data_IF_056767421677
#
_entry.id   IF_056767421677
#
_cell.length_a   1.000
_cell.length_b   1.000
_cell.length_c   1.000
_cell.angle_alpha   90.00
_cell.angle_beta   90.00
_cell.angle_gamma   90.00
#
_symmetry.space_group_name_H-M   'P 1'
#
loop_
_entity.id
_entity.type
_entity.pdbx_description
1 polymer ?
#
# COMPACT_ATOMS: atom_id res chain seq x y z
N UNK A 1 -0.21 -26.56 -16.05
CA UNK A 1 0.46 -26.14 -15.71
C UNK A 1 -0.42 -24.55 -16.10
N UNK A 2 -0.17 -23.77 -15.02
CA UNK A 2 -0.45 -22.67 -15.12
C UNK A 2 0.70 -21.24 -16.08
N UNK A 3 0.35 -21.11 -17.08
CA UNK A 3 1.64 -20.32 -17.33
C UNK A 3 1.89 -19.27 -16.71
N UNK A 4 3.35 -18.88 -15.69
CA UNK A 4 3.24 -18.19 -15.01
C UNK A 4 3.18 -16.61 -15.74
N UNK A 5 1.95 -16.13 -15.18
CA UNK A 5 1.86 -14.83 -15.51
C UNK A 5 2.50 -13.57 -15.28
N UNK A 6 3.18 -12.78 -15.87
CA UNK A 6 4.17 -11.95 -15.82
C UNK A 6 3.51 -10.70 -15.22
N UNK A 7 3.76 -10.32 -14.11
CA UNK A 7 3.01 -8.91 -13.64
C UNK A 7 4.79 -7.70 -12.64
N UNK A 8 4.32 -6.66 -13.42
CA UNK A 8 5.12 -5.66 -12.80
C UNK A 8 5.20 -5.52 -11.23
N UNK A 9 6.31 -5.43 -10.40
CA UNK A 9 5.94 -4.86 -9.17
C UNK A 9 7.05 -3.72 -9.19
N UNK A 10 6.06 -2.28 -8.45
CA UNK A 10 6.46 -1.18 -8.47
C UNK A 10 6.81 -0.84 -6.68
N UNK A 11 7.97 -1.22 -6.76
CA UNK A 11 8.46 -1.17 -5.00
C UNK A 11 8.24 0.22 -4.44
N UNK A 12 8.91 1.37 -4.79
CA UNK A 12 8.85 2.36 -4.98
C UNK A 12 9.80 2.79 -3.61
N UNK A 13 9.86 3.92 -2.93
CA UNK A 13 10.96 4.24 -2.33
C UNK A 13 11.05 3.41 -0.94
N UNK A 14 9.31 3.41 -0.08
CA UNK A 14 9.29 2.93 0.88
C UNK A 14 9.57 1.08 1.37
N UNK A 15 8.93 0.77 0.21
CA UNK A 15 9.64 -1.17 -0.14
C UNK A 15 11.26 -1.40 0.26
N UNK A 16 11.70 -0.37 -0.90
CA UNK A 16 13.13 -0.23 -1.00
C UNK A 16 14.39 -0.32 0.17
N UNK A 17 13.90 0.79 1.12
CA UNK A 17 14.60 1.87 1.91
C UNK A 17 13.53 1.91 3.23
N UNK A 18 12.60 1.65 3.58
CA UNK A 18 11.74 2.14 5.14
C UNK A 18 11.68 0.58 5.61
N UNK A 19 10.82 0.10 5.10
CA UNK A 19 10.33 -1.11 5.06
C UNK A 19 10.40 -2.74 3.62
N UNK A 20 11.59 -3.01 3.96
CA UNK A 20 11.88 -3.91 2.66
C UNK A 20 10.99 -5.25 2.91
N UNK A 21 10.33 -5.38 4.10
CA UNK A 21 9.96 -6.51 4.27
C UNK A 21 8.53 -6.87 3.56
N UNK A 22 7.77 -5.76 3.39
CA UNK A 22 6.96 -5.42 2.56
C UNK A 22 6.83 -5.54 1.13
N UNK A 23 7.84 -5.32 0.77
CA UNK A 23 8.46 -5.93 -0.97
C UNK A 23 8.67 -7.23 -1.00
N UNK A 24 9.18 -7.89 -0.02
CA UNK A 24 9.64 -9.11 -0.25
C UNK A 24 8.58 -10.23 0.33
N UNK A 25 7.09 -9.73 0.68
CA UNK A 25 5.84 -9.97 0.81
C UNK A 25 5.52 -10.13 0.09
N UNK A 26 5.50 -9.02 -0.69
CA UNK A 26 4.36 -8.72 -1.76
C UNK A 26 4.86 -9.64 -3.28
N UNK A 27 6.63 -9.84 -3.31
CA UNK A 27 7.43 -11.00 -4.46
C UNK A 27 6.50 -12.03 -3.89
N UNK A 28 6.88 -12.47 -2.86
CA UNK A 28 6.32 -13.78 -2.66
C UNK A 28 5.04 -14.32 -2.05
N UNK A 29 4.32 -13.16 -2.37
CA UNK A 29 2.77 -13.81 -2.10
C UNK A 29 2.28 -13.53 -3.65
N UNK A 30 2.86 -12.87 -4.46
CA UNK A 30 2.58 -13.25 -5.76
C UNK A 30 2.99 -14.48 -6.17
N UNK A 31 3.77 -14.64 -6.19
CA UNK A 31 4.79 -16.16 -6.70
C UNK A 31 3.74 -17.12 -6.47
N UNK A 32 3.48 -17.19 -4.94
CA UNK A 32 2.61 -18.18 -4.45
C UNK A 32 0.86 -18.17 -5.15
N UNK A 33 0.21 -17.32 -5.26
CA UNK A 33 -0.48 -16.69 -6.72
C UNK A 33 -0.14 -17.24 -7.90
N UNK A 34 0.61 -17.97 -7.97
CA UNK A 34 1.47 -18.24 -10.03
C UNK A 34 1.90 -16.83 -10.72
N UNK A 35 2.31 -16.21 -9.89
CA UNK A 35 2.57 -14.96 -11.10
C UNK A 35 4.36 -14.95 -10.93
N UNK A 36 5.27 -14.49 -12.26
CA UNK A 36 6.34 -14.25 -12.19
C UNK A 36 6.40 -12.46 -12.30
N UNK A 37 6.65 -11.89 -11.00
CA UNK A 37 7.30 -10.63 -10.51
C UNK A 37 8.43 -10.84 -11.06
N UNK A 38 8.20 -8.89 -12.14
CA UNK A 38 9.15 -8.37 -12.23
C UNK A 38 9.60 -7.01 -11.59
N UNK A 39 10.89 -6.85 -12.06
CA UNK A 39 11.17 -5.31 -11.06
C UNK A 39 11.63 -4.19 -12.13
N UNK A 40 10.43 -3.55 -13.14
CA UNK A 40 11.12 -2.44 -13.84
C UNK A 40 12.10 -1.32 -13.44
N UNK A 41 12.76 -0.72 -14.13
CA UNK A 41 13.72 0.23 -13.56
C UNK A 41 12.50 1.44 -13.32
N UNK A 42 13.25 1.89 -11.59
CA UNK A 42 12.06 2.98 -11.38
C UNK A 42 13.09 4.06 -10.17
N UNK A 43 12.14 4.94 -10.47
CA UNK A 43 12.26 5.84 -9.39
C UNK A 43 11.26 6.09 -8.51
N UNK A 44 11.35 7.37 -7.49
CA UNK A 44 10.12 7.28 -6.39
C UNK A 44 9.27 8.26 -6.67
N UNK A 45 7.81 7.37 -7.06
CA UNK A 45 6.97 7.98 -7.33
C UNK A 45 6.66 9.58 -7.46
N UNK A 46 7.51 10.24 -7.04
CA UNK A 46 6.73 11.54 -7.09
C UNK A 46 6.11 12.61 -5.85
N UNK A 47 5.19 11.73 -5.46
CA UNK A 47 4.17 12.40 -4.39
C UNK A 47 4.92 12.74 -2.87
N UNK A 48 6.10 13.11 -2.65
CA UNK A 48 7.20 13.63 -1.75
C UNK A 48 7.69 14.78 -2.41
N UNK A 49 7.52 14.97 -3.56
CA UNK A 49 8.39 16.28 -4.58
C UNK A 49 6.63 16.98 -4.96
N UNK A 50 5.94 16.20 -4.93
CA UNK A 50 4.61 16.97 -5.65
C UNK A 50 3.60 18.06 -4.47
N UNK A 51 4.10 17.20 -3.03
CA UNK A 51 3.98 17.39 -1.62
C UNK A 51 4.41 18.71 -1.17
N UNK A 52 5.38 18.63 -1.89
CA UNK A 52 6.48 20.28 -1.21
C UNK A 52 6.45 21.20 -2.63
N UNK A 53 4.96 21.33 -3.25
CA UNK A 53 5.84 22.13 -4.61
C UNK A 53 7.12 21.87 -5.90
N UNK A 54 7.47 20.73 -5.99
CA UNK A 54 8.96 20.37 -7.04
C UNK A 54 8.10 19.80 -7.87
N UNK A 55 7.35 20.48 -8.54
CA UNK A 55 6.86 19.88 -9.89
C UNK A 55 8.02 19.86 -10.62
N UNK A 56 8.75 20.14 -11.17
CA UNK A 56 9.71 20.01 -12.22
C UNK A 56 10.69 18.18 -11.65
N UNK A 57 10.98 18.13 -10.61
CA UNK A 57 11.08 16.43 -9.83
C UNK A 57 10.28 15.88 -9.89
N UNK A 58 8.95 16.31 -9.93
CA UNK A 58 7.59 15.11 -9.73
C UNK A 58 7.21 15.06 -11.06
N UNK A 59 7.55 15.87 -12.52
CA UNK A 59 7.50 15.34 -13.85
C UNK A 59 8.59 14.65 -14.44
N UNK A 60 9.76 14.76 -13.63
CA UNK A 60 10.63 13.90 -13.97
C UNK A 60 10.99 12.40 -13.79
N UNK A 61 10.44 12.20 -12.40
CA UNK A 61 10.33 10.85 -11.94
C UNK A 61 8.82 10.34 -12.50
N UNK A 62 7.78 11.05 -12.94
CA UNK A 62 6.50 10.35 -13.49
C UNK A 62 7.03 10.03 -15.05
N UNK A 63 7.72 10.71 -16.13
CA UNK A 63 8.10 10.67 -17.59
C UNK A 63 9.04 9.26 -17.43
N UNK A 64 9.87 8.88 -16.34
CA UNK A 64 11.03 8.06 -16.00
C UNK A 64 10.19 6.79 -15.66
N UNK A 65 9.12 6.41 -15.06
CA UNK A 65 8.51 5.72 -14.02
C UNK A 65 7.31 5.40 -15.22
N UNK A 66 7.09 5.94 -15.98
CA UNK A 66 5.83 5.95 -17.37
C UNK A 66 6.51 4.96 -18.16
N UNK A 67 7.52 5.46 -18.81
CA UNK A 67 8.39 4.64 -19.84
C UNK A 67 8.45 3.31 -19.27
N UNK A 68 9.18 3.23 -18.53
CA UNK A 68 9.76 2.26 -17.79
C UNK A 68 8.48 0.77 -17.85
N UNK A 69 7.15 1.15 -17.03
CA UNK A 69 6.70 0.86 -17.24
C UNK A 69 5.35 0.40 -18.31
N UNK A 70 5.55 1.29 -18.59
CA UNK A 70 4.80 0.49 -20.47
C UNK A 70 5.38 -0.23 -21.11
N UNK A 71 7.10 -0.52 -20.85
CA UNK A 71 7.54 -1.49 -21.56
C UNK A 71 7.60 -2.87 -20.69
N UNK A 72 6.91 -2.97 -19.57
CA UNK A 72 6.83 -4.25 -18.81
C UNK A 72 5.48 -4.52 -19.87
N UNK A 73 4.69 -4.40 -20.42
CA UNK A 73 3.53 -4.85 -21.06
C UNK A 73 2.42 -5.97 -19.94
N UNK A 74 2.48 -5.47 -18.95
CA UNK A 74 1.30 -6.86 -17.96
C UNK A 74 1.26 -5.83 -16.66
N UNK A 75 0.23 -6.09 -16.26
CA UNK A 75 -0.55 -5.31 -14.56
C UNK A 75 0.80 -5.10 -13.84
N UNK A 76 -0.11 -4.21 -13.38
CA UNK A 76 1.51 -2.78 -12.22
C UNK A 76 0.74 -3.56 -10.58
N UNK A 77 1.69 -3.34 -10.10
CA UNK A 77 1.30 -3.62 -8.25
C UNK A 77 2.13 -3.08 -7.75
N UNK A 78 1.43 -2.50 -7.02
CA UNK A 78 2.40 -1.59 -5.45
C UNK A 78 2.03 -2.12 -4.17
N UNK A 79 2.46 -1.73 -3.24
CA UNK A 79 2.06 -2.32 -1.86
C UNK A 79 2.62 -0.59 -1.03
N UNK A 80 2.01 0.58 -1.70
CA UNK A 80 2.20 2.06 -1.48
C UNK A 80 0.81 2.73 -1.91
N UNK A 81 0.31 3.08 -0.79
CA UNK A 81 -1.02 3.73 -1.49
C UNK A 81 -0.72 4.78 -1.74
N UNK A 82 0.68 5.42 -1.85
CA UNK A 82 0.84 6.97 -1.96
C UNK A 82 1.31 6.69 -3.57
N UNK A 83 1.99 5.29 -3.45
CA UNK A 83 2.57 5.23 -5.39
C UNK A 83 1.39 4.51 -6.01
N UNK A 84 0.35 3.96 -5.17
CA UNK A 84 -0.89 3.79 -6.31
C UNK A 84 -1.32 5.14 -6.85
N UNK A 85 -1.73 6.26 -5.68
CA UNK A 85 -1.83 7.03 -5.49
C UNK A 85 -1.71 7.90 -7.20
N UNK A 86 -0.22 8.08 -7.29
CA UNK A 86 0.64 8.71 -8.09
C UNK A 86 0.60 8.82 -8.94
N UNK A 87 0.89 6.99 -9.53
CA UNK A 87 0.42 6.57 -10.81
C UNK A 87 -0.56 6.15 -11.47
N UNK A 88 -1.45 5.73 -10.36
CA UNK A 88 -3.40 6.05 -11.06
C UNK A 88 -3.53 7.31 -11.02
N UNK A 89 -3.69 8.30 -10.74
CA UNK A 89 -4.36 9.62 -10.70
C UNK A 89 -3.38 10.94 -11.16
N UNK A 90 -2.33 11.15 -10.74
CA UNK A 90 -1.28 12.69 -10.61
C UNK A 90 -0.40 11.92 -12.09
N UNK A 91 -0.31 11.19 -12.03
CA UNK A 91 0.90 10.65 -13.76
C UNK A 91 -0.13 11.29 -15.06
N UNK A 92 -1.40 10.76 -15.12
CA UNK A 92 -2.15 11.26 -16.26
C UNK A 92 -2.59 12.59 -16.05
N UNK A 93 -2.62 13.58 -15.09
CA UNK A 93 -3.40 14.51 -14.89
C UNK A 93 -1.92 15.39 -14.87
N UNK A 94 -0.74 15.39 -14.93
CA UNK A 94 0.28 16.15 -15.00
C UNK A 94 1.01 15.97 -16.27
N UNK A 95 1.22 14.84 -16.99
CA UNK A 95 2.03 14.38 -17.94
C UNK A 95 0.90 14.62 -19.38
N UNK A 96 -0.27 14.39 -19.23
CA UNK A 96 -1.20 14.68 -20.10
C UNK A 96 -1.14 13.63 -21.23
N UNK A 97 -0.58 12.64 -21.17
CA UNK A 97 0.08 11.34 -22.39
C UNK A 97 -0.51 10.05 -22.41
N UNK A 98 -0.92 9.43 -23.59
CA UNK A 98 -1.34 8.53 -23.65
C UNK A 98 -0.63 7.17 -23.01
N UNK A 99 0.79 7.31 -22.55
CA UNK A 99 1.00 6.32 -22.17
C UNK A 99 1.21 6.21 -20.37
N UNK A 100 1.26 7.41 -19.80
CA UNK A 100 0.96 7.65 -18.57
C UNK A 100 -0.85 7.03 -18.10
N UNK A 101 -2.09 7.22 -19.04
CA UNK A 101 -2.97 6.76 -19.26
C UNK A 101 -3.70 5.43 -19.16
N UNK A 102 -2.07 4.96 -20.15
CA UNK A 102 -2.12 3.65 -20.53
C UNK A 102 -1.93 2.71 -19.10
N UNK A 103 -0.37 3.39 -18.65
CA UNK A 103 -0.03 2.72 -16.81
C UNK A 103 -0.83 2.59 -16.12
N UNK A 104 -1.93 3.99 -15.64
CA UNK A 104 -3.01 4.09 -15.00
C UNK A 104 -3.79 3.04 -14.78
N UNK A 105 -4.22 2.53 -15.73
CA UNK A 105 -5.27 1.80 -16.21
C UNK A 105 -4.72 0.02 -15.68
N UNK A 106 -3.24 0.12 -15.65
CA UNK A 106 -2.84 -0.82 -15.38
C UNK A 106 -2.27 -1.30 -14.25
N UNK A 107 -2.15 -0.16 -13.12
CA UNK A 107 -1.56 0.08 -11.68
C UNK A 107 -3.19 -0.77 -10.94
N UNK A 108 -2.66 -1.27 -9.87
CA UNK A 108 -3.22 -1.76 -8.58
C UNK A 108 -2.50 -1.26 -7.56
N UNK A 109 -3.28 -1.20 -6.29
CA UNK A 109 -2.60 -1.57 -5.13
C UNK A 109 -3.03 -3.34 -5.10
N UNK A 110 -1.70 -4.03 -3.79
CA UNK A 110 -1.51 -5.23 -3.81
C UNK A 110 -2.77 -5.68 -3.27
N UNK A 111 -3.59 -5.07 -2.04
CA UNK A 111 -4.79 -5.96 -1.57
C UNK A 111 -5.72 -5.66 -2.44
N UNK A 112 -5.72 -4.25 -3.53
CA UNK A 112 -7.27 -4.20 -4.54
C UNK A 112 -6.70 -5.70 -5.22
N UNK A 113 -5.28 -5.69 -5.81
CA UNK A 113 -5.33 -7.01 -6.82
C UNK A 113 -5.77 -8.22 -6.00
N UNK A 114 -5.62 -8.63 -5.23
CA UNK A 114 -5.25 -9.96 -4.61
C UNK A 114 -7.14 -10.03 -4.62
N UNK A 115 -7.77 -8.83 -3.94
CA UNK A 115 -9.97 -8.67 -3.79
C UNK A 115 -9.83 -9.35 -5.22
N UNK A 116 -9.36 -8.81 -6.40
CA UNK A 116 -9.59 -9.34 -8.22
C UNK A 116 -9.75 -10.75 -7.76
N UNK A 117 -8.21 -10.89 -7.65
CA UNK A 117 -7.92 -12.51 -7.70
C UNK A 117 -9.09 -13.60 -7.06
N UNK A 118 -9.39 -12.78 -5.90
CA UNK A 118 -10.49 -13.73 -5.23
C UNK A 118 -11.80 -13.30 -5.61
N UNK A 119 -12.27 -12.87 -6.43
CA UNK A 119 -13.74 -12.78 -6.86
C UNK A 119 -13.73 -13.12 -8.06
N UNK A 120 -12.50 -13.32 -8.71
CA UNK A 120 -11.89 -14.53 -9.90
C UNK A 120 -12.03 -15.83 -9.88
N UNK A 121 -11.95 -16.50 -8.33
CA UNK A 121 -11.83 -17.46 -8.03
C UNK A 121 -10.80 -18.00 -8.67
N UNK A 122 -9.23 -17.60 -8.39
CA UNK A 122 -8.14 -17.40 -8.99
C UNK A 122 -6.83 -17.53 -7.85
N UNK A 123 -7.87 -16.62 -6.52
CA UNK A 123 -6.61 -17.21 -5.70
C UNK A 123 -6.72 -17.96 -4.65
N UNK A 124 -5.76 -18.56 -4.76
CA UNK A 124 -5.56 -19.79 -3.71
C UNK A 124 -6.05 -19.08 -1.90
N UNK A 125 -6.90 -19.77 -1.10
CA UNK A 125 -7.25 -19.60 0.27
C UNK A 125 -7.30 -20.11 1.09
N UNK A 126 -6.29 -21.31 0.85
CA UNK A 126 -5.48 -22.17 1.84
C UNK A 126 -4.76 -21.66 2.83
N UNK A 127 -5.34 -20.85 3.90
CA UNK A 127 -4.79 -19.82 4.59
C UNK A 127 -4.65 -20.75 6.11
N UNK A 128 -3.49 -20.64 6.38
CA UNK A 128 -3.55 -21.32 7.87
C UNK A 128 -3.64 -20.11 8.91
N UNK A 129 -4.30 -20.63 9.72
CA UNK A 129 -4.82 -20.07 11.43
C UNK A 129 -3.72 -18.64 11.84
N UNK A 130 -4.28 -17.78 11.99
CA UNK A 130 -3.47 -16.69 12.83
C UNK A 130 -4.42 -16.02 13.68
N UNK A 131 -4.07 -16.74 15.16
CA UNK A 131 -4.58 -16.35 16.16
C UNK A 131 -4.48 -14.84 16.63
N UNK A 132 -4.95 -13.61 16.36
CA UNK A 132 -4.80 -12.61 17.10
C UNK A 132 -5.87 -11.64 16.43
N UNK A 133 -5.98 -10.48 17.03
CA UNK A 133 -6.55 -9.25 16.84
C UNK A 133 -6.08 -7.86 16.00
N UNK A 134 -6.86 -8.27 14.78
CA UNK A 134 -5.94 -7.23 13.48
C UNK A 134 -6.95 -5.92 13.53
N UNK A 135 -6.69 -4.68 13.72
CA UNK A 135 -6.89 -3.21 13.57
C UNK A 135 -6.55 -2.48 12.76
N UNK A 136 -7.48 -2.43 11.76
CA UNK A 136 -7.13 -1.92 10.48
C UNK A 136 -7.40 -0.10 10.08
N UNK A 137 -6.07 0.67 10.35
CA UNK A 137 -6.31 2.10 9.80
C UNK A 137 -6.01 1.96 7.99
N UNK A 138 -7.46 3.15 7.44
CA UNK A 138 -7.51 2.94 5.76
C UNK A 138 -6.73 4.56 6.16
N UNK A 139 -5.10 4.52 5.00
CA UNK A 139 -4.85 5.22 4.47
C UNK A 139 -5.65 6.39 4.12
N UNK A 140 -5.53 7.91 3.88
CA UNK A 140 -6.09 9.19 3.32
C UNK A 140 -5.94 8.98 1.73
N UNK A 141 -4.88 8.37 1.33
CA UNK A 141 -4.29 7.98 -0.26
C UNK A 141 -5.62 7.03 -0.93
N UNK A 142 -5.52 5.79 0.54
CA UNK A 142 -6.49 4.57 -0.01
C UNK A 142 -7.97 5.28 -0.23
N UNK A 143 -8.54 6.11 0.45
CA UNK A 143 -9.80 6.53 1.27
C UNK A 143 -9.97 7.64 -0.71
N UNK A 144 -9.19 7.87 -0.87
CA UNK A 144 -9.52 8.84 -2.32
C UNK A 144 -9.22 8.38 -3.66
N UNK A 145 -9.04 6.65 -3.67
CA UNK A 145 -8.81 6.21 -4.65
C UNK A 145 -9.75 4.66 -4.75
N UNK A 146 -9.89 4.60 -3.71
CA UNK A 146 -10.81 3.60 -3.40
C UNK A 146 -11.42 3.35 -2.15
N UNK A 147 -12.35 4.15 -1.67
CA UNK A 147 -12.90 4.49 -0.67
C UNK A 147 -14.01 3.78 -0.37
N UNK A 148 -15.03 2.76 -1.59
CA UNK A 148 -15.85 1.88 -1.65
C UNK A 148 -14.79 0.72 -1.43
N UNK A 149 -13.89 0.15 -2.15
CA UNK A 149 -13.07 -1.06 -1.94
C UNK A 149 -12.54 -1.70 -0.49
N UNK A 150 -12.74 -0.61 0.63
CA UNK A 150 -11.76 -0.95 1.82
C UNK A 150 -12.72 -2.37 2.32
N UNK A 151 -14.15 -2.16 2.63
CA UNK A 151 -14.52 -3.32 3.06
C UNK A 151 -14.21 -4.73 2.33
N UNK A 152 -13.73 -4.94 1.12
CA UNK A 152 -13.70 -6.33 0.58
C UNK A 152 -12.22 -6.43 1.12
N UNK A 153 -11.36 -5.96 0.63
CA UNK A 153 -9.96 -6.24 1.42
C UNK A 153 -9.71 -6.72 2.99
N UNK A 154 -10.94 -5.84 3.91
CA UNK A 154 -10.92 -6.71 5.24
C UNK A 154 -11.87 -7.70 5.09
N UNK A 155 -12.71 -8.12 4.18
CA UNK A 155 -13.25 -9.22 3.56
C UNK A 155 -12.09 -10.47 3.25
N UNK A 156 -11.18 -10.05 2.66
CA UNK A 156 -10.44 -10.76 2.06
C UNK A 156 -9.14 -11.82 3.53
N UNK A 157 -9.28 -10.63 4.39
CA UNK A 157 -8.39 -10.81 5.52
C UNK A 157 -9.09 -11.80 6.45
N UNK A 158 -10.41 -11.17 6.71
CA UNK A 158 -11.19 -12.09 7.93
C UNK A 158 -11.60 -13.84 7.26
N UNK A 159 -11.05 -14.24 5.80
CA UNK A 159 -10.76 -15.27 5.50
C UNK A 159 -10.27 -16.09 6.10
N UNK A 160 -9.01 -15.42 6.82
CA UNK A 160 -7.52 -16.39 7.44
C UNK A 160 -8.83 -16.38 9.01
N UNK A 161 -8.53 -18.13 8.90
CA UNK A 161 -9.04 -18.52 10.29
C UNK A 161 -8.17 -18.13 11.41
N UNK A 162 -9.29 -17.70 12.37
CA UNK A 162 -9.37 -17.23 13.76
C UNK A 162 -8.38 -15.74 13.55
N UNK A 163 -8.36 -14.82 12.41
CA UNK A 163 -8.10 -13.14 12.44
C UNK A 163 -9.40 -12.62 12.94
N UNK A 164 -8.80 -12.28 14.03
CA UNK A 164 -10.25 -10.93 14.07
C UNK A 164 -9.50 -9.60 13.35
N UNK A 165 -11.25 -8.66 12.46
CA UNK A 165 -10.48 -7.87 11.68
C UNK A 165 -11.05 -7.05 11.94
N UNK A 166 -10.46 -6.00 12.57
CA UNK A 166 -11.97 -4.62 13.05
C UNK A 166 -11.12 -3.35 11.92
N UNK A 167 -11.87 -2.21 11.84
CA UNK A 167 -11.71 -0.95 11.41
C UNK A 167 -11.74 -0.14 12.15
N UNK A 168 -10.73 0.73 12.26
CA UNK A 168 -10.82 2.01 12.91
C UNK A 168 -11.09 3.29 11.90
N UNK A 169 -12.25 4.11 12.21
CA UNK A 169 -12.24 5.45 11.29
C UNK A 169 -12.43 6.39 12.29
N UNK A 170 -11.65 6.81 12.92
CA UNK A 170 -11.00 7.82 13.63
C UNK A 170 -9.71 8.56 12.96
N UNK A 171 -10.23 9.91 12.74
CA UNK A 171 -8.87 10.76 11.79
C UNK A 171 -8.22 10.78 11.22
N UNK A 172 -6.85 11.14 11.66
CA UNK A 172 -5.58 10.88 10.19
C UNK A 172 -4.54 10.71 10.61
N UNK A 173 -3.46 9.97 10.60
CA UNK A 173 -2.03 9.54 11.45
C UNK A 173 -1.07 11.34 11.31
N UNK A 174 -2.06 11.89 10.51
CA UNK A 174 -1.11 13.29 11.08
C UNK A 174 0.18 13.44 10.29
N UNK A 175 0.78 12.25 9.98
CA UNK A 175 1.87 12.39 8.67
C UNK A 175 2.10 13.29 7.89
N UNK A 176 0.47 13.53 6.77
CA UNK A 176 0.54 14.07 5.66
C UNK A 176 1.83 14.10 4.50
N UNK A 177 1.99 12.92 4.37
CA UNK A 177 3.36 12.80 3.19
C UNK A 177 4.79 12.73 4.11
N UNK A 178 5.12 13.91 3.54
CA UNK A 178 6.37 14.06 4.22
C UNK A 178 6.57 15.44 5.24
N UNK A 179 5.41 16.27 5.38
CA UNK A 179 4.83 17.31 6.79
C UNK A 179 5.75 16.89 7.72
N UNK A 180 5.08 15.76 8.51
CA UNK A 180 5.20 15.05 10.08
C UNK A 180 7.30 14.88 9.79
N UNK A 181 7.22 14.22 8.97
CA UNK A 181 9.14 13.99 8.70
C UNK A 181 9.88 15.26 9.07
N UNK A 182 9.36 16.19 8.98
CA UNK A 182 10.10 17.49 9.11
C UNK A 182 9.89 17.77 10.72
N UNK A 183 11.50 18.19 11.44
CA UNK A 183 11.53 18.50 12.63
C UNK A 183 10.40 19.46 13.24
N UNK A 184 10.58 20.77 12.22
CA UNK A 184 9.83 21.82 12.65
C UNK A 184 8.34 21.61 12.99
N UNK A 185 7.67 20.51 12.13
CA UNK A 185 6.00 20.17 12.20
C UNK A 185 5.81 18.96 13.22
N UNK A 186 6.81 18.07 13.40
CA UNK A 186 6.60 17.17 14.38
C UNK A 186 5.99 16.94 15.45
N UNK A 187 6.07 18.26 16.30
CA UNK A 187 4.54 18.10 17.08
C UNK A 187 3.50 18.30 16.76
N UNK A 188 3.36 19.17 16.00
CA UNK A 188 1.53 19.12 15.25
C UNK A 188 0.80 18.35 14.24
N UNK A 189 2.02 17.50 13.52
CA UNK A 189 1.66 16.05 13.39
C UNK A 189 1.33 14.94 14.27
N UNK A 190 1.87 14.86 15.25
CA UNK A 190 1.64 14.26 16.47
C UNK A 190 -0.25 14.86 17.11
N UNK A 191 -0.10 15.83 17.43
CA UNK A 191 -1.45 16.01 17.45
C UNK A 191 -2.27 16.21 16.46
N UNK A 192 -2.14 16.27 15.05
CA UNK A 192 -3.53 16.05 14.34
C UNK A 192 -3.42 14.25 14.36
N UNK A 193 -2.66 13.56 14.66
CA UNK A 193 -3.23 12.14 14.91
C UNK A 193 -3.40 11.61 16.13
N UNK A 194 -3.36 12.52 17.02
CA UNK A 194 -3.46 11.74 18.50
C UNK A 194 -5.28 11.39 18.91
N UNK A 195 -5.86 11.99 17.78
CA UNK A 195 -7.55 10.71 17.98
C UNK A 195 -7.45 9.57 17.27
N UNK A 196 -6.75 9.17 16.59
CA UNK A 196 -6.58 7.93 15.95
C UNK A 196 -5.88 7.21 16.87
N UNK A 197 -4.54 7.83 17.70
CA UNK A 197 -3.70 7.20 18.53
C UNK A 197 -4.59 6.40 19.85
N UNK A 198 -5.61 7.66 20.37
CA UNK A 198 -6.22 7.15 21.52
C UNK A 198 -7.40 5.99 20.75
N UNK A 199 -7.83 6.21 19.83
CA UNK A 199 -8.50 5.18 19.52
C UNK A 199 -8.13 3.73 19.18
N UNK A 200 -7.02 3.57 18.64
CA UNK A 200 -6.41 2.52 18.78
C UNK A 200 -5.98 2.15 20.24
N UNK A 201 -5.15 2.86 21.19
CA UNK A 201 -5.01 2.44 22.41
C UNK A 201 -6.26 1.83 23.09
N UNK A 202 -6.94 2.50 23.09
CA UNK A 202 -8.61 1.86 23.65
C UNK A 202 -9.19 1.21 23.03
N UNK A 203 -8.86 0.46 21.59
CA UNK A 203 -9.07 -0.80 21.13
C UNK A 203 -8.42 -1.74 21.46
N UNK A 204 -7.55 -1.47 22.09
CA UNK A 204 -6.22 -2.74 22.54
C UNK A 204 -6.15 -3.83 21.79
N UNK A 205 -5.66 -4.02 20.48
CA UNK A 205 -5.65 -4.70 19.30
C UNK A 205 -4.05 -5.47 20.07
N UNK A 206 -4.27 -6.57 19.37
CA UNK A 206 -2.51 -7.42 19.21
C UNK A 206 -1.53 -6.76 18.01
N UNK A 207 -2.43 -6.79 16.91
CA UNK A 207 -1.52 -5.56 15.79
C UNK A 207 -2.20 -4.68 15.11
N UNK A 208 -1.35 -3.80 14.65
CA UNK A 208 -2.47 -2.23 13.83
C UNK A 208 -2.00 -2.80 12.43
N UNK A 209 -2.96 -2.54 11.16
CA UNK A 209 -2.24 -2.96 9.90
C UNK A 209 -2.93 -1.63 9.49
N UNK A 210 -1.90 -1.14 8.26
CA UNK A 210 -2.49 0.09 7.34
C UNK A 210 -0.94 0.15 6.15
N UNK A 211 -1.92 0.06 4.83
CA UNK A 211 -1.37 0.04 3.30
C UNK A 211 -0.03 1.29 3.13
N UNK A 212 0.02 2.15 4.59
CA UNK A 212 1.00 3.77 3.74
C UNK A 212 1.96 3.48 4.79
N UNK A 213 3.04 3.43 4.59
CA UNK A 213 4.70 3.13 5.00
C UNK A 213 4.63 4.63 6.22
N UNK A 214 4.17 5.85 6.03
CA UNK A 214 4.32 6.67 6.61
C UNK A 214 3.16 7.02 7.91
N UNK A 215 2.06 6.33 7.34
CA UNK A 215 1.21 5.72 8.44
C UNK A 215 1.44 5.05 9.60
N UNK A 216 2.16 3.84 8.96
CA UNK A 216 2.69 3.13 9.83
C UNK A 216 3.68 3.84 11.22
N UNK A 217 4.70 4.37 10.40
CA UNK A 217 5.48 5.52 11.02
C UNK A 217 4.74 5.93 12.21
N UNK A 218 4.06 6.80 11.95
CA UNK A 218 3.10 7.15 12.60
C UNK A 218 2.44 7.28 13.54
N UNK A 219 1.97 5.87 13.41
CA UNK A 219 1.06 5.04 14.54
C UNK A 219 1.91 4.25 15.55
N UNK A 220 3.01 3.88 15.02
CA UNK A 220 4.05 3.34 15.78
C UNK A 220 4.80 3.99 16.43
N UNK A 221 4.73 5.49 16.19
CA UNK A 221 5.50 6.36 17.09
C UNK A 221 4.22 7.05 18.12
N UNK A 222 2.89 7.15 17.59
CA UNK A 222 1.68 8.05 18.52
C UNK A 222 1.71 6.60 20.07
N UNK A 223 1.21 5.36 19.41
CA UNK A 223 1.17 4.01 19.66
C UNK A 223 2.13 3.49 20.98
N UNK A 224 3.03 2.99 20.29
CA UNK A 224 3.79 2.17 21.24
C UNK A 224 3.25 0.86 20.31
N UNK A 225 2.63 0.88 19.77
CA UNK A 225 1.95 -0.52 19.33
C UNK A 225 2.83 -1.25 18.03
N UNK A 226 3.04 -2.55 17.72
CA UNK A 226 3.07 -3.26 16.36
C UNK A 226 2.61 -2.20 15.21
N UNK A 227 2.91 -2.08 14.43
CA UNK A 227 1.73 -1.47 12.95
C UNK A 227 2.48 -2.68 11.76
N UNK A 228 1.86 -3.02 10.84
CA UNK A 228 2.15 -4.00 9.46
C UNK A 228 1.80 -3.64 8.70
N UNK A 229 2.00 -3.99 7.30
CA UNK A 229 1.39 -3.41 6.21
C UNK A 229 0.35 -5.18 6.20
N UNK A 230 -0.48 -4.96 5.29
CA UNK A 230 -1.79 -6.19 4.79
C UNK A 230 -1.31 -7.31 4.50
N UNK A 231 -0.27 -6.92 3.84
CA UNK A 231 0.36 -7.81 2.93
C UNK A 231 1.11 -8.87 3.50
N UNK A 232 1.98 -8.53 4.73
CA UNK A 232 2.64 -9.46 5.76
C UNK A 232 1.88 -10.39 6.22
N UNK A 233 0.53 -10.08 6.81
CA UNK A 233 -0.24 -10.79 7.17
C UNK A 233 -1.20 -12.28 6.35
N UNK A 234 -1.00 -11.66 4.98
CA UNK A 234 -1.19 -12.43 3.96
C UNK A 234 -0.23 -13.67 3.47
N UNK A 235 1.38 -12.97 3.63
CA UNK A 235 2.21 -14.13 3.64
C UNK A 235 2.14 -14.87 4.97
N UNK A 236 2.05 -14.14 5.96
CA UNK A 236 2.07 -15.18 7.08
C UNK A 236 0.88 -16.13 6.91
N UNK A 237 -0.15 -15.70 6.80
CA UNK A 237 -1.37 -17.04 6.26
C UNK A 237 -1.14 -18.13 5.51
N UNK A 238 -0.39 -17.41 4.40
CA UNK A 238 0.29 -18.53 3.37
C UNK A 238 1.32 -19.39 3.97
N UNK A 239 2.13 -19.06 5.44
CA UNK A 239 3.17 -19.71 5.98
C UNK A 239 4.52 -19.40 5.24
N UNK A 240 4.99 -18.37 4.63
CA UNK A 240 5.97 -17.81 3.95
C UNK A 240 6.68 -16.87 4.55
#
# INVERSE_FOLDING_TARGET
>A
MKKNKRIAYFAGCAANFVDPEVGQSTIQVLKECGFQPILPSQKCCGIPQLAVGNLREFLRHADFNVRSLIEADCDIVTACTSCALAIKLEYPKYLESEEAEEVSKRIYDIMEYLVMLKNDNTLNINFHSLNLSLLYHAPCHLKIMQGELIDDRLELMRMIPSLSVNRIDRGCCGMGGTFGAKRRNYAKSMMIGQELFEGIIESAPDLVATDCPGCKLQIQQGTGLAVTHPINIIKQAYGL
#
